data_IF_201952384983
#
_entry.id   IF_201952384983
#
_cell.length_a   1.000
_cell.length_b   1.000
_cell.length_c   1.000
_cell.angle_alpha   90.00
_cell.angle_beta   90.00
_cell.angle_gamma   90.00
#
_symmetry.space_group_name_H-M   'P 1'
#
loop_
_entity.id
_entity.type
_entity.pdbx_description
1 polymer ?
#
# COMPACT_ATOMS: atom_id res chain seq x y z
N UNK A 1 -69.89 10.00 18.78
CA UNK A 1 -68.79 9.20 18.45
C UNK A 1 -67.62 9.56 19.29
N UNK A 2 -68.04 8.22 19.90
CA UNK A 2 -66.54 7.76 20.67
C UNK A 2 -65.76 7.01 20.24
N UNK A 3 -64.10 7.94 20.76
CA UNK A 3 -63.11 7.95 20.27
C UNK A 3 -62.72 6.90 21.47
N UNK A 4 -62.12 5.20 20.60
CA UNK A 4 -61.59 4.24 21.67
C UNK A 4 -60.02 4.77 21.74
N UNK A 5 -59.24 4.43 22.90
CA UNK A 5 -57.91 4.73 23.39
C UNK A 5 -56.96 3.45 22.45
N UNK A 6 -56.22 4.14 21.86
CA UNK A 6 -55.00 3.22 21.29
C UNK A 6 -54.14 2.37 22.50
N UNK A 7 -53.65 1.45 22.09
CA UNK A 7 -52.93 0.36 22.89
C UNK A 7 -51.19 0.80 23.17
N UNK A 8 -51.43 0.53 24.07
CA UNK A 8 -49.99 0.74 24.58
C UNK A 8 -48.39 0.50 23.70
N UNK A 9 -47.60 0.96 23.29
CA UNK A 9 -46.48 0.60 22.99
C UNK A 9 -45.52 0.31 23.60
N UNK A 10 -45.46 -0.81 24.24
CA UNK A 10 -44.23 -1.43 24.81
C UNK A 10 -43.12 -0.78 24.38
N UNK A 11 -42.06 -0.26 24.93
CA UNK A 11 -40.63 0.24 24.64
C UNK A 11 -39.90 -1.07 24.56
N UNK A 12 -39.43 -1.52 23.64
CA UNK A 12 -38.16 -2.35 23.31
C UNK A 12 -36.94 -2.18 23.30
N UNK A 13 -36.62 -2.30 24.31
CA UNK A 13 -35.03 -1.90 24.85
C UNK A 13 -34.10 -2.71 23.83
N UNK A 14 -33.11 -1.76 23.67
CA UNK A 14 -31.93 -2.21 22.52
C UNK A 14 -31.74 -3.60 22.19
N UNK A 15 -31.41 -3.56 20.77
CA UNK A 15 -31.08 -5.02 20.54
C UNK A 15 -29.82 -5.84 21.20
N UNK A 16 -30.14 -6.41 21.87
CA UNK A 16 -28.99 -7.38 22.62
C UNK A 16 -27.88 -7.81 21.16
N UNK A 17 -26.64 -7.52 21.73
CA UNK A 17 -25.62 -8.41 21.30
C UNK A 17 -25.77 -9.39 19.59
N UNK A 18 -25.51 -9.04 18.84
CA UNK A 18 -25.09 -9.46 17.52
C UNK A 18 -24.00 -10.47 17.78
N UNK A 19 -24.11 -11.48 18.47
CA UNK A 19 -23.22 -12.64 18.46
C UNK A 19 -23.25 -13.03 16.95
N UNK A 20 -21.56 -13.12 17.14
CA UNK A 20 -20.98 -13.06 15.40
C UNK A 20 -21.40 -14.76 15.79
N UNK A 21 -22.44 -15.51 15.21
CA UNK A 21 -21.79 -17.36 14.37
C UNK A 21 -20.94 -17.10 14.11
N UNK A 22 -20.17 -17.92 14.69
CA UNK A 22 -18.73 -18.46 14.05
C UNK A 22 -19.16 -19.12 12.47
N UNK A 23 -18.27 -18.77 11.57
CA UNK A 23 -18.60 -19.17 10.12
C UNK A 23 -18.61 -20.63 10.16
N UNK A 24 -19.72 -21.30 10.24
CA UNK A 24 -19.86 -22.72 9.79
C UNK A 24 -18.46 -23.84 8.89
N UNK A 25 -17.58 -24.36 9.61
CA UNK A 25 -16.63 -24.76 8.70
C UNK A 25 -16.83 -25.09 7.69
N UNK A 26 -17.03 -24.63 6.57
CA UNK A 26 -17.43 -25.69 5.03
C UNK A 26 -16.06 -26.40 5.06
N UNK A 27 -16.84 -27.93 4.71
CA UNK A 27 -15.86 -28.94 4.72
C UNK A 27 -14.94 -29.14 3.55
N UNK A 28 -13.10 -28.19 3.76
CA UNK A 28 -12.50 -28.70 3.08
C UNK A 28 -12.33 -30.30 1.98
N UNK A 29 -13.59 -30.45 1.22
CA UNK A 29 -12.70 -31.26 0.42
C UNK A 29 -11.30 -30.65 -0.66
N UNK A 30 -10.42 -31.78 -0.25
CA UNK A 30 -9.35 -31.26 -1.38
C UNK A 30 -9.94 -32.28 -2.60
N UNK A 31 -10.04 -31.69 -3.52
CA UNK A 31 -10.41 -32.13 -5.04
C UNK A 31 -10.40 -30.50 -5.56
N UNK A 32 -9.26 -30.56 -6.58
CA UNK A 32 -9.27 -29.83 -7.26
C UNK A 32 -10.42 -30.11 -8.28
N UNK A 33 -11.07 -28.81 -8.17
CA UNK A 33 -12.53 -28.02 -8.89
C UNK A 33 -11.86 -27.69 -10.18
N UNK A 34 -12.14 -28.47 -11.31
CA UNK A 34 -11.70 -28.22 -12.32
C UNK A 34 -12.44 -26.80 -13.02
N UNK A 35 -11.86 -26.20 -13.11
CA UNK A 35 -11.86 -25.22 -13.82
C UNK A 35 -12.66 -24.90 -15.00
N UNK A 36 -14.13 -25.11 -15.29
CA UNK A 36 -14.44 -25.09 -16.94
C UNK A 36 -14.10 -23.93 -17.71
N UNK A 37 -13.93 -23.04 -16.90
CA UNK A 37 -13.51 -21.36 -18.00
C UNK A 37 -12.21 -21.19 -18.26
N UNK A 38 -11.54 -22.37 -17.83
CA UNK A 38 -9.93 -21.89 -17.64
C UNK A 38 -9.58 -20.98 -19.06
N UNK A 39 -10.35 -21.89 -20.37
CA UNK A 39 -10.00 -21.98 -21.48
C UNK A 39 -10.54 -20.25 -22.15
N UNK A 40 -11.37 -19.92 -21.29
CA UNK A 40 -12.70 -18.73 -21.87
C UNK A 40 -11.77 -17.18 -21.14
N UNK A 41 -10.76 -17.46 -20.06
CA UNK A 41 -9.87 -16.32 -19.48
C UNK A 41 -9.80 -15.91 -20.26
N UNK A 42 -9.14 -14.29 -19.55
CA UNK A 42 -8.05 -13.35 -20.83
C UNK A 42 -6.74 -13.60 -20.19
N UNK A 43 -5.82 -13.59 -21.07
CA UNK A 43 -4.22 -13.52 -21.13
C UNK A 43 -3.82 -13.49 -19.31
N UNK A 44 -4.40 -12.13 -19.42
CA UNK A 44 -4.05 -11.16 -18.44
C UNK A 44 -4.35 -11.75 -16.86
N UNK A 45 -5.61 -12.55 -17.05
CA UNK A 45 -5.82 -13.43 -15.52
C UNK A 45 -5.21 -14.87 -15.35
N UNK A 46 -3.81 -14.95 -16.05
CA UNK A 46 -2.93 -15.98 -15.68
C UNK A 46 -2.12 -15.09 -14.86
N UNK A 47 -1.80 -13.83 -14.78
CA UNK A 47 -0.46 -13.31 -14.07
C UNK A 47 -1.47 -13.38 -12.44
N UNK A 48 -2.71 -12.72 -12.73
CA UNK A 48 -3.04 -12.44 -11.33
C UNK A 48 -3.11 -13.76 -10.22
N UNK A 49 -2.60 -13.36 -9.37
CA UNK A 49 -2.05 -13.86 -7.43
C UNK A 49 -2.80 -13.51 -7.12
N UNK A 50 -3.05 -14.35 -5.99
CA UNK A 50 -3.48 -13.51 -4.53
C UNK A 50 -2.31 -13.02 -3.78
N UNK A 51 -2.32 -11.86 -3.08
CA UNK A 51 -1.10 -11.54 -2.96
C UNK A 51 -0.72 -12.47 -1.61
N UNK A 52 0.62 -12.43 -1.47
CA UNK A 52 1.23 -12.79 -0.02
C UNK A 52 1.02 -11.98 1.44
N UNK A 53 0.48 -11.11 1.46
CA UNK A 53 -0.33 -10.29 2.23
C UNK A 53 -1.84 -10.74 2.74
N UNK A 54 -2.21 -10.76 1.43
CA UNK A 54 -3.43 -11.62 1.72
C UNK A 54 -4.06 -13.02 2.10
N UNK A 55 -3.09 -13.29 2.12
CA UNK A 55 -2.86 -15.35 3.10
C UNK A 55 -2.68 -14.82 4.13
N UNK A 56 -2.00 -13.97 4.36
CA UNK A 56 -1.24 -13.98 6.33
C UNK A 56 -2.53 -13.52 6.85
N UNK A 57 -3.32 -12.28 6.14
CA UNK A 57 -4.58 -11.97 6.99
C UNK A 57 -5.47 -13.32 7.56
N UNK A 58 -5.84 -13.73 7.41
CA UNK A 58 -6.33 -14.97 7.81
C UNK A 58 -5.76 -14.99 9.17
N UNK A 59 -4.19 -15.15 9.22
CA UNK A 59 -3.79 -15.75 10.43
C UNK A 59 -3.35 -14.54 11.79
N UNK A 60 -3.08 -13.20 10.82
CA UNK A 60 -2.55 -12.05 11.06
C UNK A 60 -3.83 -11.31 12.22
N UNK A 61 -4.82 -12.07 12.01
CA UNK A 61 -6.12 -11.33 12.16
C UNK A 61 -6.88 -12.22 13.83
N UNK A 62 -5.82 -13.24 14.17
CA UNK A 62 -5.42 -13.93 15.32
C UNK A 62 -5.05 -12.99 16.68
N UNK A 63 -5.69 -13.07 18.01
CA UNK A 63 -5.24 -12.22 18.98
C UNK A 63 -4.34 -12.64 19.98
N UNK A 64 -3.61 -13.81 19.25
CA UNK A 64 -2.51 -14.81 20.22
C UNK A 64 -0.87 -14.40 19.11
N UNK A 65 -1.73 -14.07 18.15
CA UNK A 65 -0.73 -13.36 16.80
C UNK A 65 -0.46 -11.74 16.65
N UNK A 66 1.39 -11.77 17.22
CA UNK A 66 1.80 -10.76 16.83
C UNK A 66 1.34 -10.19 15.55
N UNK A 67 1.36 -9.33 15.15
CA UNK A 67 1.16 -9.23 13.36
C UNK A 67 1.66 -7.95 13.07
N UNK A 68 3.24 -8.26 12.28
CA UNK A 68 4.07 -7.24 11.94
C UNK A 68 4.30 -7.69 10.59
N UNK A 69 3.17 -7.94 10.10
CA UNK A 69 3.11 -7.93 8.57
C UNK A 69 1.74 -6.46 7.94
N UNK A 70 0.75 -6.17 8.60
CA UNK A 70 0.22 -5.28 8.20
C UNK A 70 0.54 -4.42 7.76
N UNK A 71 -0.38 -3.02 7.07
CA UNK A 71 -0.19 -1.66 6.96
C UNK A 71 -1.41 -1.32 7.21
N UNK A 72 -2.09 -1.78 8.07
CA UNK A 72 -3.79 -1.23 8.71
C UNK A 72 -3.50 -0.14 9.55
N UNK A 73 -3.90 1.01 9.66
CA UNK A 73 -3.09 2.42 10.14
C UNK A 73 -4.10 2.14 11.64
N UNK A 74 -3.77 2.86 12.39
CA UNK A 74 -4.43 2.82 14.27
C UNK A 74 -5.81 3.57 14.24
N UNK A 75 -6.60 3.27 14.64
CA UNK A 75 -7.93 3.43 14.20
C UNK A 75 -8.24 3.57 15.58
N UNK A 76 -7.84 3.10 16.77
CA UNK A 76 -8.30 3.47 18.01
C UNK A 76 -8.36 5.44 18.48
N UNK A 77 -7.25 5.65 18.16
CA UNK A 77 -7.49 7.17 18.15
C UNK A 77 -8.37 8.10 17.21
N UNK A 78 -9.10 7.63 16.64
CA UNK A 78 -10.05 8.30 15.78
C UNK A 78 -11.26 8.85 16.61
N UNK A 79 -11.91 10.02 17.19
CA UNK A 79 -12.95 10.08 17.19
C UNK A 79 -14.09 9.82 16.94
N UNK A 80 -14.51 8.33 17.75
CA UNK A 80 -15.54 7.61 16.35
C UNK A 80 -16.61 8.15 16.67
N UNK A 81 -17.21 9.06 18.01
CA UNK A 81 -18.05 9.36 18.02
C UNK A 81 -18.40 11.00 17.35
N UNK A 82 -17.64 11.16 17.31
CA UNK A 82 -17.51 12.78 16.14
C UNK A 82 -17.86 11.88 14.78
N UNK A 83 -17.20 10.95 14.38
CA UNK A 83 -17.36 10.79 13.39
C UNK A 83 -18.41 9.99 12.56
N UNK A 84 -19.06 9.37 14.16
CA UNK A 84 -20.45 9.24 13.86
C UNK A 84 -22.17 10.21 13.86
N UNK A 85 -21.67 11.05 14.66
CA UNK A 85 -22.13 12.25 14.32
C UNK A 85 -22.14 13.37 12.74
N UNK A 86 -20.75 13.21 12.93
CA UNK A 86 -20.75 13.43 10.71
C UNK A 86 -21.52 13.08 9.56
N UNK A 87 -21.77 11.45 10.01
CA UNK A 87 -22.20 10.89 9.18
C UNK A 87 -23.66 11.04 9.11
N UNK A 88 -24.42 11.45 10.39
CA UNK A 88 -25.82 11.22 11.03
C UNK A 88 -26.03 12.31 10.30
N UNK A 89 -25.06 13.83 10.55
CA UNK A 89 -25.87 15.24 9.80
C UNK A 89 -25.60 14.92 8.36
N UNK A 90 -24.66 14.42 7.79
CA UNK A 90 -24.32 14.49 6.01
C UNK A 90 -25.38 13.23 5.54
N UNK A 91 -25.99 12.91 6.33
CA UNK A 91 -27.73 11.72 5.78
C UNK A 91 -28.85 12.98 6.13
N UNK A 92 -28.85 13.25 7.38
CA UNK A 92 -30.30 14.44 7.93
C UNK A 92 -30.09 15.63 6.60
N UNK A 93 -28.96 16.32 6.75
CA UNK A 93 -28.95 17.58 6.04
C UNK A 93 -29.00 17.12 4.26
N UNK A 94 -27.91 16.27 4.19
CA UNK A 94 -27.11 16.46 2.22
C UNK A 94 -27.95 14.66 1.96
N UNK A 95 -28.84 14.38 2.42
CA UNK A 95 -28.95 12.78 2.58
C UNK A 95 -29.37 12.41 0.29
N UNK A 96 -30.14 13.36 0.18
CA UNK A 96 -30.39 13.29 -1.61
C UNK A 96 -29.17 13.19 -2.03
N UNK A 97 -28.22 14.37 -1.50
CA UNK A 97 -26.92 13.87 -2.84
C UNK A 97 -26.05 13.03 -2.11
N UNK A 98 -25.87 12.79 -0.97
CA UNK A 98 -24.92 11.72 -0.17
C UNK A 98 -25.35 10.37 -0.90
N UNK A 99 -26.70 9.85 -1.07
CA UNK A 99 -26.95 8.81 -1.81
C UNK A 99 -27.51 8.51 -3.15
N UNK A 100 -27.20 9.78 -3.79
CA UNK A 100 -27.73 9.82 -5.35
C UNK A 100 -25.84 9.50 -6.00
N UNK A 101 -26.12 9.73 -7.15
CA UNK A 101 -24.98 9.64 -8.10
C UNK A 101 -24.33 10.77 -8.22
N UNK A 102 -23.22 10.95 -8.12
CA UNK A 102 -22.29 12.18 -8.01
C UNK A 102 -21.66 12.65 -8.96
N UNK A 103 -20.76 13.16 -9.26
CA UNK A 103 -19.29 13.67 -10.60
C UNK A 103 -18.61 12.54 -10.68
N UNK A 104 -18.12 11.89 -11.80
CA UNK A 104 -17.04 11.26 -12.36
C UNK A 104 -15.51 11.49 -11.53
N UNK A 105 -15.61 12.93 -11.50
CA UNK A 105 -14.40 13.58 -11.21
C UNK A 105 -14.59 13.77 -9.31
N UNK A 106 -15.20 13.72 -8.65
CA UNK A 106 -15.84 13.82 -7.59
C UNK A 106 -16.13 15.38 -7.44
N UNK A 107 -16.47 15.36 -5.97
CA UNK A 107 -17.09 16.16 -4.96
C UNK A 107 -16.20 17.80 -5.29
N UNK A 108 -16.79 18.79 -5.24
CA UNK A 108 -16.38 20.27 -5.98
C UNK A 108 -15.57 20.56 -4.48
N UNK A 109 -15.94 20.46 -3.46
CA UNK A 109 -15.56 21.34 -1.89
C UNK A 109 -14.83 20.47 -1.62
N UNK A 110 -14.80 18.99 -1.99
CA UNK A 110 -13.44 17.75 -1.27
C UNK A 110 -12.20 18.24 -1.98
N UNK A 111 -12.67 18.46 -3.50
CA UNK A 111 -11.33 18.65 -4.28
C UNK A 111 -10.72 19.83 -3.83
N UNK A 112 -11.27 21.10 -3.97
CA UNK A 112 -10.79 22.06 -2.82
C UNK A 112 -10.13 22.01 -1.71
N UNK A 113 -10.92 20.96 -0.78
CA UNK A 113 -10.06 20.93 0.63
C UNK A 113 -8.91 19.53 0.46
N UNK A 114 -8.89 18.92 -0.45
CA UNK A 114 -7.53 18.03 -0.98
C UNK A 114 -6.60 18.82 -1.37
N UNK A 115 -6.72 19.93 -1.79
CA UNK A 115 -5.83 21.16 -2.21
C UNK A 115 -5.26 21.32 -1.04
N UNK A 116 -5.88 21.96 0.22
CA UNK A 116 -5.51 22.50 1.45
C UNK A 116 -4.58 21.51 1.83
N UNK A 117 -4.66 20.39 1.87
CA UNK A 117 -3.82 19.24 2.21
C UNK A 117 -2.81 18.75 2.15
N UNK A 118 -2.70 18.86 0.33
CA UNK A 118 -1.33 19.28 -0.56
C UNK A 118 -0.40 20.25 -0.34
N UNK A 119 -0.79 21.33 0.13
CA UNK A 119 -0.47 22.67 0.04
C UNK A 119 0.82 22.45 1.56
N UNK A 120 0.62 21.37 2.36
CA UNK A 120 1.33 20.96 3.11
C UNK A 120 2.76 20.56 2.91
N UNK A 121 2.47 19.89 1.49
CA UNK A 121 3.91 19.31 0.55
C UNK A 121 4.47 20.22 -0.47
N UNK A 122 3.71 21.35 -0.53
CA UNK A 122 4.27 22.05 -1.10
C UNK A 122 3.43 22.08 -2.85
N UNK A 123 2.38 21.25 -2.86
CA UNK A 123 2.00 21.07 -3.95
C UNK A 123 0.61 22.36 -4.38
N UNK A 124 0.40 23.38 -4.85
CA UNK A 124 -0.32 24.34 -5.78
C UNK A 124 -0.90 23.81 -7.19
N UNK A 125 -1.72 23.46 -6.96
CA UNK A 125 -2.84 23.17 -8.65
C UNK A 125 -4.08 23.59 -8.14
N UNK A 126 -5.93 23.56 -9.41
CA UNK A 126 -6.33 24.18 -9.86
C UNK A 126 -7.28 22.66 -8.91
N UNK A 127 -8.21 23.02 -8.18
CA UNK A 127 -9.26 22.09 -8.12
C UNK A 127 -9.80 21.40 -9.30
N UNK A 128 -9.77 21.83 -10.46
CA UNK A 128 -9.96 20.59 -11.49
C UNK A 128 -9.10 19.96 -12.40
N UNK A 129 -7.81 20.30 -11.44
CA UNK A 129 -6.80 18.94 -11.94
C UNK A 129 -6.58 18.18 -10.69
N UNK A 130 -7.71 18.00 -9.86
CA UNK A 130 -7.84 17.04 -8.90
C UNK A 130 -8.60 16.02 -9.31
N UNK A 131 -8.40 14.56 -9.62
CA UNK A 131 -9.58 13.16 -9.22
C UNK A 131 -9.98 12.32 -8.35
N UNK A 132 -10.89 12.63 -7.36
CA UNK A 132 -11.58 11.91 -6.35
C UNK A 132 -11.27 10.39 -7.35
N UNK A 133 -10.98 9.75 -6.07
CA UNK A 133 -11.05 8.36 -6.49
C UNK A 133 -10.84 7.22 -5.33
N UNK A 134 -11.73 5.80 -5.44
CA UNK A 134 -12.02 4.84 -4.82
C UNK A 134 -10.72 4.58 -3.52
N UNK A 135 -10.06 5.70 -3.27
CA UNK A 135 -8.47 5.14 -2.51
C UNK A 135 -7.31 5.00 -3.81
N UNK A 136 -6.32 5.70 -3.43
CA UNK A 136 -5.28 5.69 -4.30
C UNK A 136 -4.65 4.09 -4.85
N UNK A 137 -5.36 3.27 -4.73
CA UNK A 137 -4.98 1.90 -5.78
C UNK A 137 -6.02 1.98 -6.86
N UNK A 138 -7.10 2.67 -6.52
CA UNK A 138 -8.05 2.74 -8.29
C UNK A 138 -7.25 3.68 -9.31
N UNK A 139 -6.72 4.57 -8.45
CA UNK A 139 -5.73 6.06 -9.18
C UNK A 139 -4.63 5.22 -9.69
N UNK A 140 -3.84 4.01 -8.88
CA UNK A 140 -2.69 3.04 -9.73
C UNK A 140 -3.49 2.56 -11.19
N UNK A 141 -4.87 2.13 -10.75
CA UNK A 141 -5.70 1.15 -11.46
C UNK A 141 -5.68 1.95 -12.99
N UNK A 142 -5.93 3.31 -12.81
CA UNK A 142 -6.91 4.11 -13.65
C UNK A 142 -5.47 4.67 -14.63
N UNK A 143 -4.06 5.23 -14.39
CA UNK A 143 -3.25 5.55 -14.64
C UNK A 143 -2.75 4.57 -15.21
N UNK A 144 -2.43 2.88 -15.01
CA UNK A 144 -1.98 2.04 -15.44
C UNK A 144 -2.85 1.45 -16.92
N UNK A 145 -3.93 1.45 -16.92
CA UNK A 145 -5.34 1.52 -17.50
C UNK A 145 -5.11 2.54 -18.75
N UNK A 146 -4.89 3.55 -18.55
CA UNK A 146 -4.32 4.54 -19.94
C UNK A 146 -2.93 4.37 -20.40
N UNK A 147 -2.28 4.48 -20.19
CA UNK A 147 -1.02 4.43 -20.48
C UNK A 147 -0.35 2.64 -20.80
N UNK A 148 -0.88 2.11 -20.37
CA UNK A 148 0.18 0.30 -20.65
C UNK A 148 -0.82 -0.24 -21.68
N UNK A 149 -0.50 -0.61 -22.87
CA UNK A 149 -0.43 -2.11 -23.06
C UNK A 149 0.55 -3.00 -23.52
N UNK A 150 -0.22 -4.40 -23.38
CA UNK A 150 0.50 -5.47 -22.94
C UNK A 150 2.20 -5.07 -23.68
N UNK A 151 3.05 -5.43 -22.74
CA UNK A 151 4.60 -5.64 -23.08
C UNK A 151 5.23 -4.02 -22.76
N UNK A 152 4.95 -2.79 -22.64
CA UNK A 152 5.17 -1.78 -22.18
C UNK A 152 6.22 -1.88 -21.36
N UNK A 153 6.66 -0.73 -20.76
CA UNK A 153 7.96 -0.68 -19.66
C UNK A 153 7.28 0.12 -18.74
N UNK A 154 7.29 -0.28 -17.74
CA UNK A 154 7.11 0.93 -16.06
C UNK A 154 8.43 0.51 -15.46
N UNK A 155 8.80 1.48 -15.02
CA UNK A 155 10.51 1.66 -14.62
C UNK A 155 9.95 1.74 -12.96
N UNK A 156 10.54 1.13 -11.86
CA UNK A 156 10.02 0.94 -10.44
C UNK A 156 11.39 0.40 -9.65
N UNK A 157 11.14 1.34 -8.57
CA UNK A 157 11.99 1.35 -7.27
C UNK A 157 11.93 -0.52 -6.98
N UNK A 158 13.43 -0.34 -6.39
CA UNK A 158 13.57 -1.93 -6.24
C UNK A 158 13.91 -2.04 -4.59
N UNK A 159 13.14 -2.45 -3.72
CA UNK A 159 12.21 -3.37 -3.53
C UNK A 159 11.01 -1.95 -4.20
N UNK A 160 9.35 -2.63 -4.19
CA UNK A 160 8.28 -1.87 -4.82
C UNK A 160 7.06 -1.94 -4.07
N UNK A 161 6.47 -1.46 -4.15
CA UNK A 161 4.74 -1.56 -3.43
C UNK A 161 4.11 -2.70 -4.46
N UNK A 162 3.75 -3.53 -3.51
CA UNK A 162 3.32 -4.86 -3.90
C UNK A 162 1.77 -4.80 -4.49
N UNK A 163 1.24 -3.94 -3.82
CA UNK A 163 0.02 -3.75 -4.67
C UNK A 163 0.29 -2.83 -6.32
N UNK A 164 0.93 -1.89 -6.41
CA UNK A 164 1.59 -1.25 -7.72
C UNK A 164 2.06 -2.51 -8.80
N UNK A 165 2.79 -3.28 -7.67
CA UNK A 165 3.25 -4.30 -8.58
C UNK A 165 2.30 -5.70 -8.95
N UNK A 166 1.25 -5.45 -8.29
CA UNK A 166 0.18 -6.65 -8.52
C UNK A 166 -0.85 -5.56 -9.66
N UNK A 167 -0.77 -4.27 -9.93
CA UNK A 167 -1.89 -3.77 -10.63
C UNK A 167 -0.70 -4.08 -12.35
N UNK A 168 0.14 -3.18 -12.14
CA UNK A 168 1.08 -3.28 -13.14
C UNK A 168 1.12 -4.71 -13.79
N UNK A 169 1.13 -5.92 -12.99
CA UNK A 169 1.13 -6.98 -13.81
C UNK A 169 -0.15 -7.96 -14.23
N UNK A 170 -1.29 -7.17 -13.81
CA UNK A 170 -2.91 -7.34 -14.48
C UNK A 170 -2.91 -6.58 -15.27
N UNK A 171 -2.16 -5.17 -15.83
CA UNK A 171 -1.88 -4.92 -17.16
C UNK A 171 -1.06 -5.42 -18.53
N UNK A 172 -0.20 -6.57 -17.71
CA UNK A 172 0.70 -7.27 -18.60
C UNK A 172 2.04 -6.21 -19.09
N UNK A 173 2.35 -5.16 -18.08
CA UNK A 173 3.46 -4.19 -18.18
C UNK A 173 4.50 -4.88 -17.91
N UNK A 174 5.73 -4.89 -18.00
CA UNK A 174 7.17 -5.56 -17.62
C UNK A 174 7.71 -4.52 -17.09
N UNK A 175 7.93 -5.03 -15.73
CA UNK A 175 8.46 -4.09 -14.82
C UNK A 175 9.83 -3.97 -14.66
N UNK A 176 10.40 -3.05 -14.74
CA UNK A 176 12.48 -2.35 -14.58
C UNK A 176 12.50 -2.02 -13.46
N UNK A 177 13.61 -2.60 -12.41
CA UNK A 177 13.90 -1.89 -11.46
C UNK A 177 15.04 -1.36 -11.08
N UNK A 178 14.54 0.04 -10.39
CA UNK A 178 15.81 0.60 -10.08
C UNK A 178 16.56 0.28 -8.78
N UNK A 179 17.48 0.23 -8.43
CA UNK A 179 18.15 0.14 -6.65
C UNK A 179 17.43 1.71 -6.09
N UNK A 180 17.08 1.42 -4.89
CA UNK A 180 17.14 2.61 -3.82
C UNK A 180 18.12 2.35 -2.67
N UNK A 181 18.77 3.05 -1.76
CA UNK A 181 19.87 3.03 -0.88
C UNK A 181 18.71 4.10 0.29
N UNK A 182 19.39 4.30 1.41
CA UNK A 182 19.14 5.03 2.33
C UNK A 182 18.62 6.55 2.36
N UNK A 183 19.21 6.78 0.99
CA UNK A 183 18.88 8.22 0.57
C UNK A 183 17.32 7.75 -0.72
N UNK A 184 17.00 7.10 -0.47
CA UNK A 184 15.62 6.46 -2.02
C UNK A 184 16.50 6.11 -3.66
N UNK A 185 15.54 6.71 -4.13
CA UNK A 185 16.05 6.39 -5.75
C UNK A 185 17.68 6.87 -5.86
N UNK A 186 18.15 5.91 -6.60
CA UNK A 186 19.57 6.43 -6.58
C UNK A 186 19.32 7.40 -8.47
N UNK A 187 19.80 8.26 -8.63
CA UNK A 187 19.98 8.49 -10.13
C UNK A 187 20.76 8.16 -11.06
N UNK A 188 21.97 8.12 -10.80
CA UNK A 188 22.60 7.71 -11.37
C UNK A 188 22.36 5.79 -12.16
N UNK A 189 21.71 5.33 -11.18
CA UNK A 189 20.87 4.11 -11.56
C UNK A 189 19.88 4.03 -12.22
N UNK A 190 18.87 5.04 -12.21
CA UNK A 190 17.82 5.78 -13.07
C UNK A 190 18.18 5.82 -14.67
N UNK A 191 19.44 6.40 -14.46
CA UNK A 191 20.22 6.99 -15.84
C UNK A 191 20.31 6.02 -16.55
N UNK A 192 21.23 4.95 -15.99
CA UNK A 192 21.88 3.71 -16.71
C UNK A 192 20.55 2.77 -17.35
N UNK A 193 19.57 2.40 -15.84
CA UNK A 193 18.56 1.85 -16.38
C UNK A 193 17.49 2.17 -17.68
N UNK A 194 17.72 4.14 -18.05
CA UNK A 194 16.55 4.22 -18.66
C UNK A 194 18.03 4.14 -20.06
N UNK A 195 18.59 4.86 -20.16
CA UNK A 195 19.71 4.56 -21.15
C UNK A 195 19.28 3.23 -21.97
N UNK A 196 19.93 2.27 -21.04
CA UNK A 196 20.34 0.57 -21.61
C UNK A 196 18.60 0.69 -21.92
N UNK A 197 17.36 0.79 -21.74
CA UNK A 197 16.12 0.54 -21.82
C UNK A 197 15.79 1.34 -23.53
N UNK A 198 16.49 2.48 -23.85
CA UNK A 198 16.21 3.16 -24.83
C UNK A 198 17.52 2.59 -26.00
N UNK A 199 18.08 2.39 -25.51
CA UNK A 199 19.16 1.49 -26.59
C UNK A 199 18.97 0.34 -27.47
N UNK A 200 17.86 -0.40 -26.47
CA UNK A 200 16.79 -1.57 -26.67
C UNK A 200 15.57 -1.22 -27.58
N UNK A 201 15.21 0.20 -27.81
CA UNK A 201 14.04 0.48 -28.31
C UNK A 201 12.99 -0.27 -27.84
N UNK A 202 12.79 -0.03 -26.00
CA UNK A 202 11.95 -0.37 -25.33
C UNK A 202 10.95 0.75 -25.06
N UNK A 203 9.46 0.50 -25.11
CA UNK A 203 8.58 0.92 -24.71
C UNK A 203 8.34 1.90 -23.66
N UNK A 204 9.20 2.78 -22.98
CA UNK A 204 8.87 3.66 -21.66
C UNK A 204 7.73 4.19 -21.59
N UNK A 205 6.85 4.13 -20.17
CA UNK A 205 5.94 4.67 -20.05
C UNK A 205 5.38 5.79 -18.86
N UNK A 206 6.43 5.12 -17.66
CA UNK A 206 6.31 6.09 -16.65
C UNK A 206 7.31 5.61 -15.31
N UNK A 207 7.63 6.19 -14.68
CA UNK A 207 8.55 6.25 -13.32
C UNK A 207 7.56 5.60 -12.05
N UNK A 208 7.23 4.72 -11.14
CA UNK A 208 6.90 4.59 -10.29
C UNK A 208 7.23 4.60 -8.76
N UNK A 209 7.23 5.92 -8.35
CA UNK A 209 7.80 6.22 -7.18
C UNK A 209 7.28 5.99 -5.82
N UNK A 210 7.36 5.79 -4.60
CA UNK A 210 7.01 6.21 -3.33
C UNK A 210 8.29 7.16 -2.61
N UNK A 211 8.03 8.48 -2.58
CA UNK A 211 9.33 9.20 -2.53
C UNK A 211 9.35 9.66 -1.15
N UNK A 212 8.56 9.40 -0.43
CA UNK A 212 8.36 9.51 1.60
C UNK A 212 7.68 8.06 2.21
N UNK A 213 8.62 8.04 2.49
CA UNK A 213 8.51 6.70 3.75
C UNK A 213 8.61 5.40 2.72
N UNK A 214 8.76 5.57 1.98
CA UNK A 214 8.57 4.49 1.00
C UNK A 214 8.37 2.46 1.87
N UNK A 215 7.53 2.24 0.92
CA UNK A 215 6.57 1.09 1.40
C UNK A 215 7.20 -0.38 0.12
N UNK A 216 8.25 -0.93 0.79
CA UNK A 216 8.79 -1.50 1.76
C UNK A 216 9.44 -0.74 2.70
N UNK A 217 10.04 0.00 2.20
CA UNK A 217 11.80 0.07 2.36
C UNK A 217 12.14 1.25 4.03
N UNK A 218 10.84 2.27 4.19
CA UNK A 218 10.63 3.02 4.83
C UNK A 218 11.85 4.36 4.84
N UNK A 219 12.89 4.57 3.69
CA UNK A 219 13.45 5.24 3.37
C UNK A 219 12.47 6.22 2.60
N UNK A 220 13.29 7.55 2.46
CA UNK A 220 12.52 8.97 1.24
C UNK A 220 13.44 8.82 0.21
N UNK A 221 13.15 9.42 -0.88
CA UNK A 221 13.91 10.53 -1.63
C UNK A 221 14.48 12.13 -0.82
N UNK A 222 15.90 12.03 -0.85
CA UNK A 222 16.00 13.19 -0.49
C UNK A 222 16.19 14.19 -1.30
N UNK A 223 15.74 15.52 -0.91
CA UNK A 223 15.67 16.61 -1.39
C UNK A 223 16.84 16.88 -2.56
N UNK A 224 17.83 16.83 -2.24
CA UNK A 224 18.65 17.12 -3.35
C UNK A 224 18.77 15.77 -4.56
N UNK A 225 18.04 14.94 -4.50
CA UNK A 225 17.61 13.95 -5.29
C UNK A 225 16.72 13.90 -6.11
N UNK A 226 15.40 14.47 -5.56
CA UNK A 226 14.08 14.74 -6.19
C UNK A 226 13.87 15.89 -7.19
N UNK A 227 15.38 16.69 -7.56
CA UNK A 227 15.33 17.20 -9.19
C UNK A 227 16.06 16.79 -9.65
N UNK A 228 17.22 15.77 -9.88
CA UNK A 228 18.20 15.01 -10.39
C UNK A 228 16.93 14.05 -11.09
N UNK A 229 16.04 13.51 -9.81
CA UNK A 229 14.93 12.42 -10.92
C UNK A 229 14.53 13.19 -11.72
N UNK A 230 13.68 14.40 -11.66
CA UNK A 230 12.63 14.89 -12.70
C UNK A 230 12.77 15.33 -13.63
N UNK A 231 14.37 15.52 -13.75
CA UNK A 231 15.47 16.14 -14.54
C UNK A 231 15.99 14.90 -15.60
N UNK A 232 16.46 13.66 -15.24
CA UNK A 232 16.38 12.36 -15.60
C UNK A 232 15.18 11.96 -16.53
N UNK A 233 14.00 11.90 -15.59
CA UNK A 233 12.55 11.31 -16.19
C UNK A 233 12.36 12.37 -17.85
N UNK A 234 12.34 13.83 -17.39
CA UNK A 234 12.12 14.60 -18.52
C UNK A 234 12.98 14.71 -19.84
N UNK A 235 14.42 14.14 -19.71
CA UNK A 235 15.20 13.75 -21.00
C UNK A 235 14.87 12.26 -21.92
N UNK A 236 14.01 11.90 -20.66
CA UNK A 236 13.48 10.14 -21.52
C UNK A 236 12.72 10.70 -21.88
N UNK A 237 11.39 11.29 -21.29
CA UNK A 237 9.91 11.67 -21.56
C UNK A 237 9.10 11.17 -21.03
N UNK A 238 9.77 10.88 -20.16
CA UNK A 238 8.76 9.78 -18.99
C UNK A 238 8.35 10.18 -17.78
N UNK A 239 6.74 10.01 -17.82
CA UNK A 239 6.17 10.84 -16.91
C UNK A 239 6.84 9.84 -15.57
N UNK A 240 6.53 10.58 -14.12
CA UNK A 240 6.57 10.21 -13.16
C UNK A 240 5.28 9.64 -12.25
N UNK A 241 4.86 8.76 -11.60
CA UNK A 241 3.79 8.99 -11.22
C UNK A 241 4.06 8.41 -9.42
N UNK A 242 3.79 9.29 -9.02
CA UNK A 242 4.27 9.69 -7.15
C UNK A 242 3.12 9.29 -6.41
N UNK A 243 3.41 8.35 -5.79
CA UNK A 243 2.60 7.49 -4.67
C UNK A 243 2.94 7.95 -3.45
N UNK A 244 2.25 9.32 -2.76
CA UNK A 244 2.26 9.42 -1.55
C UNK A 244 1.24 9.05 -0.54
N UNK A 245 1.00 8.35 0.41
CA UNK A 245 0.28 8.20 0.94
C UNK A 245 0.60 8.56 2.61
N UNK A 246 2.17 8.52 2.43
CA UNK A 246 3.31 8.56 3.93
C UNK A 246 3.34 10.34 4.20
N UNK A 247 3.46 10.80 3.06
CA UNK A 247 3.86 12.19 3.27
C UNK A 247 4.07 13.04 4.42
N UNK A 248 2.45 13.00 5.10
CA UNK A 248 2.40 13.54 6.30
C UNK A 248 2.79 13.08 7.34
N UNK A 249 3.35 11.84 7.12
CA UNK A 249 3.52 11.03 8.52
C UNK A 249 4.62 10.84 8.65
N UNK A 250 5.72 11.60 8.69
CA UNK A 250 7.50 12.35 9.15
C UNK A 250 6.79 12.41 10.79
N UNK A 251 7.82 12.19 11.48
CA UNK A 251 8.00 11.90 12.83
C UNK A 251 8.62 13.46 13.36
N UNK A 252 9.50 14.18 12.38
CA UNK A 252 9.92 15.32 12.81
C UNK A 252 9.63 16.20 11.67
N UNK A 253 9.74 17.39 12.03
CA UNK A 253 9.85 18.80 10.90
C UNK A 253 8.57 19.23 10.16
N UNK A 254 8.91 19.89 9.28
CA UNK A 254 7.70 19.98 7.75
C UNK A 254 6.91 18.86 7.04
N UNK A 255 6.35 18.40 6.64
CA UNK A 255 6.27 17.96 5.34
C UNK A 255 6.89 18.16 3.84
N UNK A 256 7.71 16.89 3.60
CA UNK A 256 8.35 17.09 2.68
C UNK A 256 8.11 17.89 1.28
N UNK A 257 8.44 18.58 0.53
CA UNK A 257 8.07 18.69 -1.06
C UNK A 257 7.31 17.22 -1.71
N UNK A 258 6.71 18.23 -2.42
CA UNK A 258 6.45 16.70 -3.55
C UNK A 258 6.91 16.89 -4.29
N UNK A 259 7.39 15.93 -5.39
CA UNK A 259 7.88 15.63 -6.70
C UNK A 259 6.63 16.37 -7.51
N UNK A 260 5.78 16.79 -7.07
CA UNK A 260 4.34 17.11 -8.31
C UNK A 260 4.87 18.74 -7.78
N UNK A 261 5.25 19.13 -6.59
CA UNK A 261 5.61 20.46 -6.23
C UNK A 261 6.65 21.38 -7.46
N UNK A 262 7.48 20.28 -8.13
CA UNK A 262 8.27 20.65 -8.68
C UNK A 262 8.30 20.88 -10.38
N UNK A 263 7.34 19.98 -10.56
CA UNK A 263 6.72 19.46 -11.95
C UNK A 263 5.90 19.24 -11.87
N UNK A 264 4.56 20.10 -12.17
CA UNK A 264 3.21 20.18 -12.58
C UNK A 264 2.42 19.65 -14.41
N UNK A 265 4.16 19.16 -15.09
CA UNK A 265 3.64 19.01 -16.47
C UNK A 265 3.87 17.20 -16.24
N UNK A 266 4.70 17.26 -15.27
CA UNK A 266 5.94 15.42 -15.56
C UNK A 266 5.38 14.68 -14.55
N UNK A 267 4.28 15.19 -13.70
CA UNK A 267 4.40 14.18 -12.37
C UNK A 267 2.98 14.00 -12.89
N UNK A 268 2.98 13.04 -12.24
CA UNK A 268 0.88 12.24 -11.58
C UNK A 268 1.23 11.93 -10.29
N UNK A 269 0.51 12.89 -9.01
CA UNK A 269 0.65 12.55 -8.28
C UNK A 269 -0.82 11.86 -7.45
N UNK A 270 -0.81 11.23 -6.50
CA UNK A 270 -1.14 10.16 -5.81
C UNK A 270 -1.36 10.36 -4.56
N UNK A 271 -2.41 10.53 -3.95
CA UNK A 271 -3.12 11.15 -2.31
C UNK A 271 -4.55 9.95 -1.92
N UNK A 272 -4.03 10.02 -0.35
CA UNK A 272 -5.23 9.46 -0.26
C UNK A 272 -5.17 9.74 1.33
N UNK A 273 -6.63 9.58 1.87
CA UNK A 273 -7.10 9.57 3.43
C UNK A 273 -6.99 8.29 4.15
N UNK A 274 -6.42 6.84 2.97
CA UNK A 274 -6.22 5.75 4.30
C UNK A 274 -5.21 5.50 5.60
N UNK A 275 -4.51 6.96 5.43
CA UNK A 275 -3.32 6.69 6.55
C UNK A 275 -3.45 8.16 7.29
N UNK A 276 -4.03 8.52 7.23
CA UNK A 276 -3.88 10.23 7.45
C UNK A 276 -5.53 10.43 8.12
N UNK A 277 -6.63 9.45 7.76
CA UNK A 277 -7.98 9.35 8.83
C UNK A 277 -8.12 7.83 8.87
N UNK A 278 -9.00 7.18 7.94
CA UNK A 278 -9.42 6.11 7.64
C UNK A 278 -9.57 4.84 6.46
N UNK A 279 -9.27 3.97 6.26
CA UNK A 279 -8.87 3.22 4.83
C UNK A 279 -10.55 2.40 4.80
N UNK A 280 -11.30 2.58 5.44
CA UNK A 280 -12.87 2.41 5.27
C UNK A 280 -13.80 3.50 4.62
N UNK A 281 -13.12 4.61 4.66
CA UNK A 281 -13.48 5.78 3.75
C UNK A 281 -13.48 5.22 1.92
N UNK A 282 -12.47 4.84 1.96
CA UNK A 282 -11.76 4.43 -0.05
C UNK A 282 -12.68 5.72 -0.17
N UNK A 283 -11.75 6.68 0.08
CA UNK A 283 -10.99 7.93 -0.45
C UNK A 283 -9.59 8.14 -0.61
N UNK A 284 -9.32 8.46 -1.87
CA UNK A 284 -7.72 9.14 -2.28
C UNK A 284 -8.04 10.03 -3.64
N UNK A 285 -7.41 10.14 -4.35
CA UNK A 285 -7.50 11.28 -5.43
C UNK A 285 -5.69 10.87 -6.38
N UNK A 286 -6.14 11.36 -6.93
CA UNK A 286 -5.10 12.22 -8.26
C UNK A 286 -5.08 13.60 -8.90
N UNK A 287 -4.01 13.82 -8.43
CA UNK A 287 -3.29 15.17 -9.53
C UNK A 287 -2.55 15.39 -10.24
N UNK A 288 -2.83 15.41 -11.71
CA UNK A 288 -2.73 14.86 -13.40
C UNK A 288 -2.42 16.53 -13.98
N UNK A 289 -1.58 16.32 -15.10
CA UNK A 289 -1.60 17.51 -16.21
C UNK A 289 -2.99 17.07 -16.28
N UNK A 290 -3.44 18.50 -17.31
CA UNK A 290 -4.94 18.83 -17.64
C UNK A 290 -5.31 17.35 -18.62
N UNK A 291 -4.30 17.51 -19.60
CA UNK A 291 -5.20 15.85 -20.82
C UNK A 291 -4.69 14.56 -19.63
N UNK A 292 -4.49 14.18 -18.81
CA UNK A 292 -4.28 13.42 -18.36
C UNK A 292 -5.06 13.30 -17.27
N UNK A 293 -5.40 14.60 -16.68
CA UNK A 293 -6.66 14.16 -15.87
C UNK A 293 -8.06 13.94 -16.53
N UNK A 294 -8.61 14.72 -17.89
CA UNK A 294 -9.75 14.19 -18.52
C UNK A 294 -9.55 12.80 -19.03
N UNK A 295 -8.67 11.71 -19.27
CA UNK A 295 -8.42 10.64 -19.18
C UNK A 295 -8.74 9.90 -17.88
N UNK A 296 -8.70 10.18 -16.93
CA UNK A 296 -8.61 9.46 -15.86
C UNK A 296 -10.09 10.15 -15.13
N UNK A 297 -10.96 11.01 -15.74
CA UNK A 297 -12.16 10.83 -15.24
C UNK A 297 -12.90 10.49 -16.39
N UNK A 298 -12.41 9.97 -17.76
CA UNK A 298 -13.51 9.16 -18.83
C UNK A 298 -13.37 7.40 -17.78
N UNK A 299 -12.01 7.41 -17.61
CA UNK A 299 -11.27 5.58 -17.37
C UNK A 299 -12.32 5.55 -16.14
N UNK A 300 -12.48 6.54 -14.74
CA UNK A 300 -12.90 6.12 -13.61
C UNK A 300 -14.71 6.52 -14.23
N UNK A 301 -14.95 6.73 -14.65
CA UNK A 301 -16.61 6.63 -15.23
C UNK A 301 -16.84 5.55 -15.89
N UNK A 302 -16.12 5.03 -16.78
CA UNK A 302 -16.22 3.82 -17.21
C UNK A 302 -16.61 2.58 -16.10
N UNK A 303 -15.17 2.75 -15.22
CA UNK A 303 -14.99 1.78 -14.44
C UNK A 303 -15.64 1.59 -13.12
N UNK A 304 -16.38 3.07 -12.47
CA UNK A 304 -17.34 2.87 -10.93
C UNK A 304 -18.55 3.64 -11.88
N UNK A 305 -18.42 4.16 -12.31
CA UNK A 305 -19.69 5.57 -12.68
C UNK A 305 -18.95 6.82 -11.78
N UNK A 306 -19.00 6.90 -10.68
CA UNK A 306 -18.75 7.96 -9.59
C UNK A 306 -17.93 7.57 -8.40
N UNK A 307 -17.05 7.92 -7.65
CA UNK A 307 -16.64 7.60 -6.30
C UNK A 307 -17.81 7.93 -5.33
N UNK A 308 -18.25 7.39 -4.29
CA UNK A 308 -19.23 7.24 -2.70
C UNK A 308 -19.07 8.85 -2.91
N UNK A 309 -20.57 9.27 -2.96
CA UNK A 309 -20.77 10.43 -2.48
C UNK A 309 -21.11 10.53 -1.29
N UNK A 310 -21.62 9.87 -0.27
CA UNK A 310 -21.16 9.50 1.03
C UNK A 310 -20.30 9.64 1.66
N UNK A 311 -19.06 8.86 1.48
CA UNK A 311 -18.06 8.89 1.94
C UNK A 311 -17.24 10.20 1.86
N UNK A 312 -17.17 10.77 0.51
CA UNK A 312 -16.66 12.10 0.19
C UNK A 312 -17.46 13.34 0.92
N UNK A 313 -18.53 13.45 1.27
CA UNK A 313 -19.27 14.39 2.08
C UNK A 313 -19.13 13.99 3.44
N UNK A 314 -18.37 12.89 4.06
CA UNK A 314 -18.17 12.72 5.36
C UNK A 314 -16.86 13.26 6.08
N UNK A 315 -15.91 13.09 4.64
CA UNK A 315 -14.86 13.40 4.81
C UNK A 315 -14.74 15.05 4.47
N UNK A 316 -15.66 15.51 3.27
CA UNK A 316 -15.68 16.91 3.24
C UNK A 316 -15.89 17.80 4.71
N UNK A 317 -16.85 16.83 5.43
CA UNK A 317 -16.91 17.76 6.53
C UNK A 317 -16.41 17.34 7.76
N UNK A 318 -15.70 16.25 7.75
CA UNK A 318 -14.65 16.16 8.74
C UNK A 318 -13.94 17.18 8.71
N UNK A 319 -12.94 17.17 7.83
CA UNK A 319 -12.44 18.47 6.88
C UNK A 319 -12.48 19.84 7.74
N UNK A 320 -13.81 20.14 7.16
CA UNK A 320 -14.31 21.60 7.46
C UNK A 320 -14.75 21.49 9.39
N UNK A 321 -14.84 20.63 9.63
CA UNK A 321 -14.86 20.95 11.20
C UNK A 321 -15.13 20.61 12.69
N UNK A 322 -13.32 19.23 12.30
CA UNK A 322 -12.52 18.94 12.71
C UNK A 322 -11.24 19.29 12.64
N UNK A 323 -10.34 19.10 13.54
CA UNK A 323 -8.70 19.76 13.61
C UNK A 323 -8.16 18.48 13.67
N UNK A 324 -8.35 18.22 12.12
CA UNK A 324 -7.13 17.23 11.31
C UNK A 324 -6.01 17.55 11.06
N UNK A 325 -5.51 18.65 11.70
CA UNK A 325 -4.44 19.00 11.16
C UNK A 325 -3.24 18.37 12.79
N UNK A 326 -4.04 18.29 13.80
CA UNK A 326 -4.06 17.72 15.44
C UNK A 326 -3.87 16.32 15.30
N UNK A 327 -5.23 15.62 14.73
CA UNK A 327 -5.28 14.28 14.47
C UNK A 327 -4.04 13.58 13.67
N UNK A 328 -3.16 14.20 12.96
CA UNK A 328 -1.95 13.70 12.23
C UNK A 328 -1.05 14.28 12.80
N UNK A 329 -0.82 15.00 13.36
CA UNK A 329 0.34 15.53 14.54
C UNK A 329 0.29 14.43 15.89
N UNK A 330 -1.03 13.86 16.16
CA UNK A 330 -1.34 12.76 17.08
C UNK A 330 -0.67 11.59 16.44
N UNK A 331 -1.03 11.10 15.68
CA UNK A 331 -0.20 10.07 14.65
C UNK A 331 1.11 9.81 14.62
N UNK A 332 1.67 10.95 14.01
CA UNK A 332 2.77 11.03 13.76
C UNK A 332 3.59 10.77 15.46
N UNK A 333 3.66 11.30 16.34
CA UNK A 333 3.59 11.16 17.79
C UNK A 333 3.68 9.39 18.25
N UNK A 334 2.44 8.64 17.89
CA UNK A 334 2.51 7.63 18.47
C UNK A 334 3.26 6.97 17.77
N UNK A 335 2.89 6.90 16.11
CA UNK A 335 4.12 5.79 15.26
C UNK A 335 5.47 6.17 15.95
N UNK A 336 5.97 7.50 16.02
CA UNK A 336 7.37 7.55 16.09
C UNK A 336 7.65 6.83 17.32
N UNK A 337 6.75 6.38 18.49
CA UNK A 337 7.06 5.65 19.60
C UNK A 337 7.43 3.86 19.23
N UNK A 338 6.11 3.92 18.66
CA UNK A 338 6.29 2.15 18.18
C UNK A 338 7.68 2.24 17.24
N UNK A 339 8.10 3.01 15.96
CA UNK A 339 8.87 2.81 15.46
C UNK A 339 10.23 2.52 16.62
N UNK A 340 10.26 3.60 17.22
CA UNK A 340 11.29 3.73 18.61
C UNK A 340 11.48 1.76 19.49
N UNK A 341 10.46 1.57 19.81
CA UNK A 341 9.87 -0.20 20.16
C UNK A 341 10.74 -0.97 18.98
N UNK A 342 10.46 -0.70 17.35
CA UNK A 342 10.59 -1.75 16.69
C UNK A 342 12.52 -1.78 16.93
N UNK A 343 12.50 -0.40 16.46
CA UNK A 343 14.61 -0.38 16.29
C UNK A 343 14.89 -0.98 17.67
N UNK A 344 15.35 -0.62 18.92
CA UNK A 344 15.23 -0.73 20.06
C UNK A 344 15.13 -2.63 19.84
N UNK A 345 13.48 -2.92 19.86
CA UNK A 345 13.76 -4.42 19.79
C UNK A 345 14.59 -5.17 18.69
N UNK A 346 14.63 -4.60 17.50
CA UNK A 346 15.78 -5.33 16.71
C UNK A 346 17.16 -5.29 17.35
N UNK A 347 17.78 -4.35 17.49
CA UNK A 347 19.24 -3.96 18.20
C UNK A 347 19.21 -4.71 19.35
N UNK A 348 18.41 -5.33 20.06
CA UNK A 348 18.35 -6.00 21.38
C UNK A 348 18.42 -7.44 20.62
N UNK A 349 17.34 -8.00 19.87
CA UNK A 349 17.33 -9.55 19.91
C UNK A 349 17.72 -9.67 18.19
N UNK A 350 18.01 -8.72 17.43
CA UNK A 350 18.51 -9.51 16.03
C UNK A 350 19.69 -8.67 15.25
N UNK A 351 20.43 -8.38 16.68
CA UNK A 351 22.12 -8.07 16.31
C UNK A 351 22.71 -8.21 14.89
N UNK A 352 22.75 -9.45 14.21
CA UNK A 352 23.36 -9.70 12.96
C UNK A 352 22.22 -9.78 11.79
N UNK A 353 21.30 -8.84 12.02
CA UNK A 353 20.17 -8.44 11.02
C UNK A 353 20.79 -6.90 10.43
N UNK A 354 20.49 -6.44 9.46
CA UNK A 354 20.61 -5.22 9.18
C UNK A 354 19.04 -4.80 8.52
N UNK A 355 18.87 -2.92 9.45
CA UNK A 355 17.94 -2.85 9.28
C UNK A 355 17.58 -1.57 8.93
N UNK A 356 16.49 -0.48 8.04
CA UNK A 356 16.28 0.61 7.72
C UNK A 356 15.65 1.40 8.98
N UNK A 357 15.99 2.86 9.51
CA UNK A 357 15.42 3.46 10.52
C UNK A 357 14.56 4.19 10.05
N UNK A 358 13.37 4.38 10.11
CA UNK A 358 11.98 5.55 8.86
C UNK A 358 12.04 6.38 9.89
N UNK A 359 12.12 7.85 9.10
CA UNK A 359 11.79 8.89 9.75
C UNK A 359 10.20 9.40 9.61
N UNK A 360 9.54 7.97 9.63
CA UNK A 360 8.03 8.50 9.01
C UNK A 360 7.49 6.98 8.46
N UNK A 361 5.74 7.42 8.45
CA UNK A 361 5.58 6.02 7.15
C UNK A 361 5.30 5.11 8.64
N UNK A 362 5.13 3.38 7.96
CA UNK A 362 4.72 2.49 8.53
C UNK A 362 5.51 1.19 9.13
N UNK A 363 7.02 1.55 7.83
CA UNK A 363 7.29 0.16 7.77
C UNK A 363 9.36 0.04 8.27
N UNK A 364 10.06 -1.20 8.34
CA UNK A 364 10.84 -1.29 8.70
C UNK A 364 11.34 -2.18 7.91
N UNK A 365 12.80 -1.98 6.79
CA UNK A 365 12.56 -3.16 5.85
C UNK A 365 14.08 -3.67 6.44
N UNK A 366 13.97 -5.18 7.11
CA UNK A 366 15.00 -6.01 7.60
C UNK A 366 16.03 -7.21 6.48
N UNK A 367 17.14 -6.81 6.01
CA UNK A 367 17.82 -8.00 5.81
C UNK A 367 18.42 -8.94 6.76
N UNK A 368 18.02 -10.59 6.47
CA UNK A 368 18.41 -11.25 7.61
C UNK A 368 20.11 -11.78 7.48
N UNK A 369 21.00 -12.32 8.06
CA UNK A 369 22.17 -12.93 8.35
C UNK A 369 22.03 -13.96 6.91
N UNK A 370 23.12 -14.20 6.35
CA UNK A 370 23.48 -15.02 5.07
C UNK A 370 22.96 -16.02 5.15
N UNK A 371 22.39 -16.81 4.12
CA UNK A 371 22.01 -18.11 3.99
C UNK A 371 20.21 -18.44 4.67
N UNK A 372 19.73 -17.40 5.37
CA UNK A 372 18.77 -17.23 5.33
C UNK A 372 17.49 -16.67 4.40
N UNK A 373 16.35 -17.44 3.95
CA UNK A 373 15.46 -17.13 3.28
C UNK A 373 13.87 -17.00 3.98
N UNK A 374 13.32 -15.48 3.94
CA UNK A 374 12.39 -14.49 4.41
C UNK A 374 10.91 -15.87 4.44
N UNK A 375 10.80 -16.16 3.01
CA UNK A 375 9.81 -16.99 2.89
C UNK A 375 9.58 -17.96 3.43
N UNK A 376 10.68 -19.05 3.26
CA UNK A 376 10.95 -20.28 4.13
C UNK A 376 10.62 -20.50 4.92
N UNK A 377 11.11 -19.40 6.02
CA UNK A 377 10.93 -19.24 7.60
C UNK A 377 9.26 -18.97 7.96
N UNK A 378 8.63 -18.17 6.66
CA UNK A 378 7.01 -18.04 7.41
C UNK A 378 6.50 -18.60 8.07
N UNK A 379 6.61 -20.48 7.62
CA UNK A 379 5.67 -21.07 8.25
C UNK A 379 5.94 -21.06 9.59
N UNK A 380 7.17 -21.30 9.71
CA UNK A 380 7.47 -21.54 11.55
C UNK A 380 7.37 -19.94 12.40
N UNK A 381 7.50 -19.04 11.81
CA UNK A 381 6.93 -17.06 12.29
C UNK A 381 5.63 -17.63 12.85
N UNK A 382 5.04 -17.95 11.88
CA UNK A 382 3.40 -18.07 12.25
C UNK A 382 3.10 -19.48 13.03
N UNK A 383 3.87 -20.30 13.24
CA UNK A 383 3.93 -21.48 14.00
C UNK A 383 3.64 -20.91 15.73
N UNK A 384 5.41 -19.84 15.76
CA UNK A 384 5.80 -19.14 16.73
C UNK A 384 4.74 -18.05 17.33
N UNK A 385 3.75 -17.72 16.16
CA UNK A 385 2.39 -16.74 16.98
C UNK A 385 3.63 -15.07 16.58
N UNK A 386 3.82 -15.03 15.08
CA UNK A 386 4.70 -13.87 14.52
C UNK A 386 4.42 -13.87 13.56
N UNK A 387 3.86 -12.76 12.38
CA UNK A 387 3.66 -12.37 11.32
C UNK A 387 4.65 -11.39 10.70
N UNK A 388 5.12 -11.59 9.56
CA UNK A 388 5.66 -10.43 8.51
C UNK A 388 5.44 -10.45 6.90
N UNK A 389 6.27 -9.70 6.18
CA UNK A 389 5.99 -9.66 4.97
C UNK A 389 7.45 -10.33 4.26
N UNK A 390 7.10 -11.21 3.76
CA UNK A 390 8.82 -11.87 3.07
C UNK A 390 9.39 -10.94 1.25
N UNK A 391 10.54 -10.20 1.69
CA UNK A 391 11.16 -9.64 0.59
C UNK A 391 10.42 -9.73 -0.69
N UNK A 392 10.23 -11.12 -1.05
CA UNK A 392 10.23 -11.50 -2.11
C UNK A 392 8.87 -11.28 -2.92
N UNK A 393 7.97 -10.85 -1.66
CA UNK A 393 6.36 -10.25 -2.46
C UNK A 393 6.66 -8.48 -2.81
N UNK A 394 7.88 -7.80 -2.87
CA UNK A 394 7.74 -6.78 -3.25
C UNK A 394 8.60 -6.55 -4.55
N UNK A 395 9.01 -7.57 -4.99
CA UNK A 395 9.78 -7.40 -5.99
C UNK A 395 9.25 -8.37 -7.56
N UNK A 396 9.60 -7.58 -8.57
CA UNK A 396 8.48 -8.45 -9.82
C UNK A 396 8.92 -9.35 -10.28
N UNK A 397 10.21 -9.65 -9.85
CA UNK A 397 11.16 -10.83 -10.53
C UNK A 397 11.28 -11.97 -9.42
N UNK A 398 10.69 -11.66 -7.99
CA UNK A 398 11.38 -12.14 -6.75
C UNK A 398 12.79 -12.15 -6.66
N UNK A 399 13.37 -11.31 -6.39
CA UNK A 399 14.31 -10.87 -5.34
C UNK A 399 13.85 -10.59 -4.14
N UNK A 400 14.95 -10.63 -2.93
CA UNK A 400 14.75 -10.61 -1.57
C UNK A 400 14.42 -11.45 -0.99
N UNK A 401 15.11 -12.21 -1.15
CA UNK A 401 14.39 -13.70 -0.48
C UNK A 401 15.33 -13.33 0.96
N UNK A 402 15.90 -12.78 1.08
CA UNK A 402 16.87 -12.60 2.45
C UNK A 402 16.52 -10.93 3.15
N UNK A 403 14.98 -10.47 2.73
CA UNK A 403 14.63 -9.81 3.65
C UNK A 403 13.35 -9.87 3.80
N UNK A 404 13.01 -8.76 4.68
CA UNK A 404 11.24 -8.73 5.34
C UNK A 404 10.92 -7.70 5.56
N UNK A 405 9.98 -7.07 5.57
CA UNK A 405 9.37 -5.73 6.09
C UNK A 405 8.52 -6.09 7.38
N UNK A 406 8.70 -5.29 8.11
CA UNK A 406 8.26 -5.03 9.43
C UNK A 406 7.61 -3.89 9.39
N UNK A 407 6.34 -4.22 10.36
CA UNK A 407 5.31 -3.13 10.12
C UNK A 407 4.85 -2.41 11.64
N UNK A 408 5.05 -1.87 11.97
CA UNK A 408 5.37 -0.76 13.36
C UNK A 408 3.70 0.26 13.70
N UNK A 409 2.91 0.14 12.48
CA UNK A 409 2.00 0.86 12.72
C UNK A 409 0.49 0.52 13.68
N UNK A 410 0.12 -0.64 13.66
CA UNK A 410 -0.57 -1.32 14.12
C UNK A 410 -0.34 -1.60 15.79
N UNK A 411 0.28 -2.63 15.86
CA UNK A 411 0.33 -3.16 17.69
C UNK A 411 1.36 -2.38 18.48
N UNK A 412 0.85 -2.38 20.12
CA UNK A 412 1.49 -1.54 20.39
C UNK A 412 3.19 -1.78 20.93
N UNK A 413 3.60 -0.85 21.76
CA UNK A 413 5.31 -1.39 21.49
C UNK A 413 5.73 -2.49 22.66
N UNK A 414 4.56 -2.91 23.52
CA UNK A 414 4.84 -3.81 24.41
C UNK A 414 5.05 -5.04 22.92
N UNK A 415 3.63 -5.16 22.23
CA UNK A 415 3.65 -6.24 21.51
C UNK A 415 4.82 -6.07 20.45
N UNK A 416 5.13 -5.06 19.89
CA UNK A 416 6.17 -4.74 18.90
C UNK A 416 7.47 -5.34 19.43
N UNK A 417 8.03 -5.14 20.59
CA UNK A 417 9.17 -6.19 21.60
C UNK A 417 8.84 -7.79 21.29
N UNK A 418 7.54 -8.12 22.15
CA UNK A 418 7.45 -9.88 22.04
C UNK A 418 7.34 -9.86 20.42
N UNK A 419 6.83 -9.65 19.90
CA UNK A 419 6.92 -10.15 18.36
C UNK A 419 8.07 -9.97 17.92
N UNK A 420 8.93 -9.16 17.51
CA UNK A 420 10.57 -9.21 17.38
C UNK A 420 11.67 -10.26 18.32
N UNK A 421 11.11 -10.39 19.51
CA UNK A 421 11.62 -11.28 20.51
C UNK A 421 11.12 -12.59 19.79
N UNK A 422 9.95 -13.18 19.27
CA UNK A 422 9.75 -14.45 18.89
C UNK A 422 10.04 -14.41 17.38
N UNK A 423 10.22 -13.24 16.87
CA UNK A 423 11.46 -13.25 15.50
C UNK A 423 12.64 -14.29 15.49
N UNK A 424 13.06 -13.23 16.40
CA UNK A 424 14.35 -13.71 16.97
C UNK A 424 14.92 -15.14 17.15
N UNK A 425 14.06 -15.79 18.24
CA UNK A 425 13.79 -17.07 18.12
C UNK A 425 13.78 -18.28 17.20
N UNK A 426 13.10 -17.60 15.95
CA UNK A 426 12.85 -18.12 14.22
C UNK A 426 13.94 -18.12 13.56
N UNK A 427 14.77 -16.78 13.94
CA UNK A 427 15.99 -16.89 13.15
C UNK A 427 17.08 -17.32 13.95
N UNK A 428 17.37 -17.60 14.67
CA UNK A 428 18.22 -18.29 15.60
C UNK A 428 17.86 -20.19 15.27
N UNK A 429 17.05 -20.34 15.38
CA UNK A 429 16.24 -21.97 15.00
C UNK A 429 16.24 -22.27 13.28
N UNK A 430 16.25 -21.64 12.46
CA UNK A 430 16.86 -21.50 11.23
C UNK A 430 18.18 -21.14 10.99
N UNK A 431 19.21 -20.83 11.56
CA UNK A 431 20.58 -20.52 11.63
C UNK A 431 21.00 -21.88 11.83
N UNK A 432 20.72 -22.54 13.18
CA UNK A 432 21.03 -24.04 13.47
C UNK A 432 20.71 -25.02 12.43
N UNK A 433 19.61 -24.75 12.02
CA UNK A 433 19.10 -26.10 10.82
C UNK A 433 20.48 -25.35 9.26
N UNK A 434 20.69 -24.48 9.27
CA UNK A 434 21.47 -24.37 8.39
C UNK A 434 22.80 -24.89 8.09
N UNK A 435 23.50 -24.61 9.57
CA UNK A 435 24.81 -24.97 10.20
C UNK A 435 24.63 -26.58 10.53
N UNK A 436 23.66 -26.94 10.79
CA UNK A 436 23.22 -28.75 10.71
C UNK A 436 23.51 -29.24 9.21
N UNK A 437 22.35 -28.59 8.61
CA UNK A 437 22.50 -29.44 7.24
C UNK A 437 22.83 -28.85 5.81
N UNK A 438 23.39 -27.53 5.97
CA UNK A 438 23.46 -26.15 4.94
C UNK A 438 25.46 -27.16 4.88
N UNK A 439 25.99 -27.71 5.60
CA UNK A 439 27.20 -28.01 5.65
C UNK A 439 27.42 -29.63 4.72
N UNK A 440 26.08 -30.18 4.44
CA UNK A 440 26.50 -31.62 3.74
C UNK A 440 25.89 -31.56 2.25
N UNK A 441 25.31 -29.85 1.66
CA UNK A 441 25.02 -29.89 0.38
C UNK A 441 25.81 -29.60 -0.69
N UNK A 442 26.62 -29.97 -0.59
CA UNK A 442 27.89 -29.51 -1.67
C UNK A 442 28.80 -31.09 -2.85
N UNK A 443 26.58 -31.39 -3.00
CA UNK A 443 26.98 -32.49 -3.99
C UNK A 443 27.97 -31.71 -5.29
N UNK A 444 29.01 -32.15 -5.90
CA UNK A 444 29.15 -31.65 -7.28
C UNK A 444 28.11 -31.61 -8.25
N UNK A 445 28.27 -30.44 -8.73
CA UNK A 445 26.97 -30.37 -9.60
C UNK A 445 27.20 -31.41 -11.08
N UNK A 446 25.58 -32.10 -11.08
CA UNK A 446 25.38 -32.73 -12.06
C UNK A 446 24.76 -31.68 -13.42
N UNK A 447 25.87 -31.54 -14.09
CA UNK A 447 24.98 -30.97 -15.12
C UNK A 447 23.60 -31.74 -15.89
N UNK A 448 22.49 -31.53 -15.47
CA UNK A 448 21.41 -32.41 -16.02
C UNK A 448 20.71 -31.36 -17.25
N UNK A 449 21.49 -31.75 -18.11
CA UNK A 449 20.87 -31.33 -19.65
C UNK A 449 19.59 -31.67 -19.34
N UNK A 450 18.52 -30.59 -20.07
CA UNK A 450 17.17 -31.03 -20.47
C UNK A 450 17.32 -31.65 -21.58
N UNK A 451 16.09 -32.82 -22.12
CA UNK A 451 16.47 -33.13 -23.44
C UNK A 451 15.34 -32.29 -24.36
N UNK A 452 16.27 -31.79 -25.10
CA UNK A 452 15.99 -30.96 -26.65
C UNK A 452 14.33 -31.79 -26.93
N UNK A 453 13.35 -31.23 -27.59
CA UNK A 453 11.98 -31.86 -28.06
C UNK A 453 12.65 -32.38 -29.07
N UNK A 454 12.65 -33.60 -29.26
CA UNK A 454 12.20 -34.10 -30.93
C UNK A 454 11.11 -33.93 -31.41
N UNK A 455 11.75 -33.50 -32.95
CA UNK A 455 10.76 -33.32 -34.22
C UNK A 455 10.40 -34.34 -34.89
N UNK A 456 9.12 -34.88 -34.41
CA UNK A 456 8.55 -35.63 -35.72
C UNK A 456 7.09 -35.43 -35.39
#
# INVERSE_FOLDING_TARGET
MTVQPEPDRETAGPPTSFAAAAPAAHPTTGGTRLDPWLASYSERTHGMRASEIRALFAVANRPEVVSLAGGMPFLDGLPLDVLAEITAKVVATRGLTALQYGSGQGDETLREQVLEVMRLEGIDAHPDDVVVTTGSQQALDLVTRIFIDPGDVIVAEAPSYVGALGVFRAYQADVVHVPIDEHGLIPAALEETLAALASQGRRLKFLYTVPNFHNPAGVSISLERRPLILEIARRYGLLVLEDNPYGLLGFDGDPVPALRSMDDEGVIYLGSFSKTLAPGYRVGWAVAPHAVREKLVLASESAILCPSNASQLSISTYLSTCDWKGQIKSYRELYRERRDAMVSALAEHLPDATWTVPDGGFYTWVRLPEGLDAKDMLPRAVTARVAYVPGTAFYFDGFGADHMRLSFCYPTPERIREGVRRLAGVVDGERELVELFGAGSALPGGNVQAPGPDVA
#
